data_IF_688913778620
#
_entry.id   IF_688913778620
#
_cell.length_a   1.000
_cell.length_b   1.000
_cell.length_c   1.000
_cell.angle_alpha   90.00
_cell.angle_beta   90.00
_cell.angle_gamma   90.00
#
_symmetry.space_group_name_H-M   'P 1'
#
loop_
_entity.id
_entity.type
_entity.pdbx_description
1 polymer ?
2 non-polymer ?
3 non-polymer ?
4 non-polymer ?
5 water ?
#
# COMPACT_ATOMS: atom_id res chain seq x y z
N UNK A 1 -27.81 -3.44 -15.22
CA UNK A 1 -28.01 -2.25 -14.35
C UNK A 1 -27.17 -1.12 -14.91
N UNK A 2 -27.26 0.04 -14.26
CA UNK A 2 -26.53 1.22 -14.67
C UNK A 2 -25.63 1.60 -13.50
N UNK A 3 -24.34 1.68 -13.78
CA UNK A 3 -23.35 2.00 -12.76
C UNK A 3 -22.48 3.13 -13.25
N UNK A 4 -22.19 4.07 -12.36
CA UNK A 4 -21.34 5.21 -12.69
C UNK A 4 -20.07 5.07 -11.84
N UNK A 5 -18.93 5.31 -12.47
CA UNK A 5 -17.65 5.18 -11.78
C UNK A 5 -16.89 6.50 -11.78
N UNK A 6 -16.30 6.84 -10.64
CA UNK A 6 -15.53 8.07 -10.49
C UNK A 6 -14.06 7.76 -10.26
N UNK A 7 -13.22 8.76 -10.46
CA UNK A 7 -11.79 8.61 -10.26
C UNK A 7 -11.13 7.61 -11.17
N UNK A 8 -11.73 7.34 -12.33
CA UNK A 8 -11.19 6.39 -13.29
C UNK A 8 -9.77 6.78 -13.66
N UNK A 9 -8.83 5.86 -13.46
CA UNK A 9 -7.42 6.10 -13.77
C UNK A 9 -7.06 5.52 -15.13
N UNK A 10 -6.00 6.04 -15.74
CA UNK A 10 -5.56 5.61 -17.06
C UNK A 10 -5.57 4.09 -17.25
N UNK A 11 -4.95 3.37 -16.31
CA UNK A 11 -4.88 1.92 -16.40
C UNK A 11 -6.17 1.17 -16.15
N UNK A 12 -7.14 1.82 -15.53
CA UNK A 12 -8.42 1.19 -15.22
C UNK A 12 -9.39 1.15 -16.38
N UNK A 13 -9.24 2.12 -17.27
CA UNK A 13 -10.15 2.24 -18.40
C UNK A 13 -10.45 0.95 -19.15
N UNK A 14 -9.41 0.25 -19.62
CA UNK A 14 -9.64 -0.99 -20.36
C UNK A 14 -10.44 -2.03 -19.57
N UNK A 15 -10.26 -2.07 -18.26
CA UNK A 15 -11.00 -3.01 -17.44
C UNK A 15 -12.45 -2.59 -17.29
N UNK A 16 -12.69 -1.29 -17.20
CA UNK A 16 -14.06 -0.78 -17.08
C UNK A 16 -14.83 -1.17 -18.33
N UNK A 17 -14.22 -0.92 -19.47
CA UNK A 17 -14.82 -1.24 -20.75
C UNK A 17 -15.06 -2.74 -20.86
N UNK A 18 -14.04 -3.53 -20.50
CA UNK A 18 -14.16 -4.99 -20.57
C UNK A 18 -15.24 -5.53 -19.64
N UNK A 19 -15.34 -4.98 -18.43
CA UNK A 19 -16.35 -5.44 -17.49
C UNK A 19 -17.75 -5.20 -18.05
N UNK A 20 -17.92 -4.09 -18.76
CA UNK A 20 -19.22 -3.75 -19.33
C UNK A 20 -19.58 -4.81 -20.36
N UNK A 21 -18.63 -5.15 -21.23
CA UNK A 21 -18.84 -6.18 -22.25
C UNK A 21 -19.12 -7.53 -21.60
N UNK A 22 -18.27 -7.94 -20.66
CA UNK A 22 -18.45 -9.22 -19.97
C UNK A 22 -19.80 -9.38 -19.29
N UNK A 23 -20.28 -8.37 -18.58
CA UNK A 23 -21.54 -8.49 -17.87
C UNK A 23 -22.78 -7.97 -18.57
N UNK A 24 -22.61 -7.19 -19.62
CA UNK A 24 -23.75 -6.64 -20.32
C UNK A 24 -24.34 -5.42 -19.62
N UNK A 25 -23.79 -5.07 -18.46
CA UNK A 25 -24.27 -3.91 -17.70
C UNK A 25 -23.77 -2.64 -18.34
N UNK A 26 -24.39 -1.52 -17.97
CA UNK A 26 -24.01 -0.21 -18.50
C UNK A 26 -23.09 0.40 -17.44
N UNK A 27 -21.91 0.83 -17.89
CA UNK A 27 -20.94 1.42 -17.00
C UNK A 27 -20.48 2.72 -17.64
N UNK A 28 -20.63 3.80 -16.89
CA UNK A 28 -20.20 5.10 -17.37
C UNK A 28 -19.12 5.51 -16.38
N UNK A 29 -17.94 5.85 -16.88
CA UNK A 29 -16.85 6.21 -15.99
C UNK A 29 -16.37 7.64 -16.16
N UNK A 30 -15.83 8.22 -15.10
CA UNK A 30 -15.33 9.59 -15.14
C UNK A 30 -14.01 9.71 -14.44
N UNK A 31 -13.15 10.57 -14.99
CA UNK A 31 -11.83 10.85 -14.43
C UNK A 31 -11.94 11.59 -13.11
N UNK A 32 -12.90 12.51 -13.05
CA UNK A 32 -13.13 13.32 -11.86
C UNK A 32 -13.53 12.51 -10.66
N UNK A 33 -13.14 13.00 -9.49
CA UNK A 33 -13.50 12.36 -8.24
C UNK A 33 -14.93 12.71 -7.89
N UNK A 34 -15.46 12.00 -6.91
CA UNK A 34 -16.82 12.21 -6.46
C UNK A 34 -16.92 13.25 -5.36
N UNK A 35 -17.59 14.36 -5.65
CA UNK A 35 -17.82 15.42 -4.67
C UNK A 35 -19.25 15.92 -4.81
N UNK A 36 -19.62 16.90 -4.01
CA UNK A 36 -20.97 17.45 -4.05
C UNK A 36 -21.44 17.88 -5.44
N UNK A 37 -20.52 18.35 -6.28
CA UNK A 37 -20.88 18.76 -7.63
C UNK A 37 -21.03 17.56 -8.57
N UNK A 38 -19.99 16.74 -8.67
CA UNK A 38 -20.01 15.59 -9.58
C UNK A 38 -21.03 14.49 -9.24
N UNK A 39 -21.42 14.37 -7.97
CA UNK A 39 -22.38 13.37 -7.57
C UNK A 39 -23.68 13.53 -8.35
N UNK A 40 -23.91 14.73 -8.88
CA UNK A 40 -25.11 15.00 -9.64
C UNK A 40 -25.19 14.23 -10.95
N UNK A 41 -24.04 13.78 -11.45
CA UNK A 41 -24.02 13.00 -12.68
C UNK A 41 -24.62 11.61 -12.46
N UNK A 42 -24.62 11.17 -11.21
CA UNK A 42 -25.15 9.87 -10.85
C UNK A 42 -26.66 9.74 -10.84
N UNK A 43 -27.40 10.84 -11.03
CA UNK A 43 -28.87 10.81 -11.04
C UNK A 43 -29.32 9.79 -12.07
N UNK A 44 -30.07 8.78 -11.62
CA UNK A 44 -30.54 7.77 -12.54
C UNK A 44 -29.74 6.47 -12.61
N UNK A 45 -28.61 6.40 -11.89
CA UNK A 45 -27.79 5.19 -11.89
C UNK A 45 -28.16 4.36 -10.67
N UNK A 46 -27.82 3.08 -10.71
CA UNK A 46 -28.15 2.18 -9.63
C UNK A 46 -27.08 2.16 -8.56
N UNK A 47 -25.86 2.50 -8.93
CA UNK A 47 -24.82 2.48 -7.94
C UNK A 47 -23.64 3.30 -8.36
N UNK A 48 -22.85 3.62 -7.36
CA UNK A 48 -21.67 4.42 -7.57
C UNK A 48 -20.42 3.62 -7.18
N UNK A 49 -19.39 3.77 -8.00
CA UNK A 49 -18.12 3.10 -7.79
C UNK A 49 -17.04 4.19 -7.86
N UNK A 50 -16.17 4.26 -6.86
CA UNK A 50 -15.13 5.30 -6.87
C UNK A 50 -13.80 4.88 -6.25
N UNK A 51 -12.80 5.74 -6.46
CA UNK A 51 -11.46 5.56 -5.93
C UNK A 51 -10.89 6.96 -5.80
N UNK A 52 -10.63 7.40 -4.57
CA UNK A 52 -10.07 8.74 -4.36
C UNK A 52 -9.56 8.91 -2.93
N UNK A 53 -8.61 9.81 -2.75
CA UNK A 53 -8.12 10.09 -1.41
C UNK A 53 -8.82 11.35 -0.90
N UNK A 54 -9.49 12.09 -1.80
CA UNK A 54 -10.22 13.29 -1.39
C UNK A 54 -11.44 12.82 -0.58
N UNK A 55 -12.01 13.71 0.25
CA UNK A 55 -13.16 13.37 1.10
C UNK A 55 -14.46 12.95 0.40
N UNK A 56 -15.21 12.12 1.10
CA UNK A 56 -16.53 11.66 0.67
C UNK A 56 -17.38 12.36 1.75
N UNK A 57 -17.71 13.63 1.50
CA UNK A 57 -18.47 14.45 2.46
C UNK A 57 -19.98 14.20 2.54
N UNK A 58 -20.57 14.62 3.66
CA UNK A 58 -22.00 14.47 3.93
C UNK A 58 -22.87 14.85 2.74
N UNK A 59 -22.51 15.92 2.06
CA UNK A 59 -23.27 16.36 0.90
C UNK A 59 -23.42 15.31 -0.19
N UNK A 60 -22.36 14.54 -0.41
CA UNK A 60 -22.37 13.49 -1.44
C UNK A 60 -23.42 12.45 -1.14
N UNK A 61 -23.49 12.04 0.13
CA UNK A 61 -24.48 11.05 0.54
C UNK A 61 -25.90 11.60 0.52
N UNK A 62 -26.04 12.90 0.77
CA UNK A 62 -27.35 13.56 0.76
C UNK A 62 -27.93 13.48 -0.66
N UNK A 63 -27.18 13.90 -1.66
CA UNK A 63 -27.68 13.83 -3.03
C UNK A 63 -27.92 12.40 -3.49
N UNK A 64 -27.13 11.45 -2.99
CA UNK A 64 -27.30 10.04 -3.35
C UNK A 64 -28.65 9.58 -2.83
N UNK A 65 -28.89 9.83 -1.55
CA UNK A 65 -30.16 9.48 -0.91
C UNK A 65 -31.32 10.09 -1.73
N UNK A 66 -31.12 11.33 -2.19
CA UNK A 66 -32.12 12.03 -2.97
C UNK A 66 -32.40 11.33 -4.30
N UNK A 67 -31.36 10.80 -4.96
CA UNK A 67 -31.55 10.11 -6.24
C UNK A 67 -31.90 8.63 -6.07
N UNK A 68 -32.05 8.18 -4.83
CA UNK A 68 -32.39 6.79 -4.57
C UNK A 68 -31.26 5.77 -4.72
N UNK A 69 -30.01 6.24 -4.81
CA UNK A 69 -28.83 5.38 -4.93
C UNK A 69 -28.45 4.96 -3.53
N UNK A 70 -28.66 3.68 -3.21
CA UNK A 70 -28.39 3.12 -1.88
C UNK A 70 -26.99 2.54 -1.65
N UNK A 71 -26.22 2.34 -2.73
CA UNK A 71 -24.89 1.73 -2.61
C UNK A 71 -23.69 2.43 -3.24
N UNK A 72 -22.58 2.40 -2.49
CA UNK A 72 -21.31 2.97 -2.94
C UNK A 72 -20.23 1.91 -2.69
N UNK A 73 -19.44 1.59 -3.70
CA UNK A 73 -18.34 0.64 -3.50
C UNK A 73 -17.08 1.36 -3.92
N UNK A 74 -16.03 1.19 -3.14
CA UNK A 74 -14.76 1.81 -3.46
C UNK A 74 -13.79 0.72 -3.98
N UNK A 75 -12.85 1.14 -4.82
CA UNK A 75 -11.90 0.23 -5.43
C UNK A 75 -10.65 -0.05 -4.59
N UNK A 76 -10.48 0.68 -3.50
CA UNK A 76 -9.32 0.52 -2.64
C UNK A 76 -9.69 0.00 -1.26
N UNK A 77 -8.76 0.08 -0.32
CA UNK A 77 -9.01 -0.43 1.03
C UNK A 77 -9.48 0.62 2.05
N UNK A 78 -8.75 1.73 2.14
CA UNK A 78 -9.07 2.78 3.11
C UNK A 78 -10.41 3.48 3.06
N UNK A 79 -10.98 3.71 4.25
CA UNK A 79 -12.26 4.39 4.36
C UNK A 79 -12.18 5.61 5.27
N UNK A 80 -10.96 5.98 5.64
CA UNK A 80 -10.78 7.11 6.53
C UNK A 80 -11.25 8.48 5.99
N UNK A 81 -11.33 8.63 4.67
CA UNK A 81 -11.76 9.88 4.06
C UNK A 81 -13.27 9.86 3.78
N UNK A 82 -13.99 8.96 4.44
CA UNK A 82 -15.44 8.84 4.21
C UNK A 82 -16.24 9.28 5.42
N UNK A 83 -17.21 10.16 5.22
CA UNK A 83 -18.06 10.60 6.31
C UNK A 83 -19.04 9.48 6.57
N UNK A 84 -18.61 8.54 7.41
CA UNK A 84 -19.40 7.38 7.75
C UNK A 84 -20.73 7.76 8.42
N UNK A 85 -20.69 8.72 9.33
CA UNK A 85 -21.88 9.16 10.03
C UNK A 85 -22.91 9.71 9.04
N UNK A 86 -22.46 10.56 8.12
CA UNK A 86 -23.37 11.10 7.12
C UNK A 86 -23.93 9.98 6.25
N UNK A 87 -23.08 9.02 5.93
CA UNK A 87 -23.46 7.87 5.11
C UNK A 87 -24.54 7.02 5.79
N UNK A 88 -24.32 6.69 7.07
CA UNK A 88 -25.27 5.89 7.84
C UNK A 88 -26.57 6.69 7.98
N UNK A 89 -26.45 8.00 8.18
CA UNK A 89 -27.60 8.88 8.32
C UNK A 89 -28.53 8.78 7.11
N UNK A 90 -27.96 8.80 5.90
CA UNK A 90 -28.76 8.70 4.68
C UNK A 90 -28.98 7.28 4.21
N UNK A 91 -28.74 6.31 5.08
CA UNK A 91 -28.93 4.90 4.75
C UNK A 91 -28.19 4.36 3.54
N UNK A 92 -26.96 4.83 3.32
CA UNK A 92 -26.12 4.38 2.19
C UNK A 92 -25.20 3.27 2.69
N UNK A 93 -25.03 2.21 1.91
CA UNK A 93 -24.13 1.14 2.31
C UNK A 93 -22.88 1.11 1.45
N UNK A 94 -21.78 0.67 2.07
CA UNK A 94 -20.46 0.65 1.44
C UNK A 94 -19.70 -0.68 1.54
N UNK A 95 -18.84 -0.91 0.55
CA UNK A 95 -17.94 -2.08 0.53
C UNK A 95 -16.64 -1.60 -0.11
N UNK A 96 -15.54 -2.18 0.35
CA UNK A 96 -14.22 -1.86 -0.20
C UNK A 96 -13.64 -3.16 -0.81
N UNK A 97 -12.37 -3.12 -1.18
CA UNK A 97 -11.67 -4.28 -1.78
C UNK A 97 -10.42 -4.43 -0.92
N UNK A 98 -10.52 -5.18 0.17
CA UNK A 98 -9.38 -5.38 1.07
C UNK A 98 -8.20 -6.19 0.56
N UNK A 99 -8.40 -7.03 -0.45
CA UNK A 99 -7.28 -7.81 -0.93
C UNK A 99 -7.28 -7.94 -2.44
N UNK A 100 -7.20 -6.81 -3.14
CA UNK A 100 -7.18 -6.86 -4.60
C UNK A 100 -5.99 -7.68 -5.09
N UNK A 101 -4.84 -7.52 -4.45
CA UNK A 101 -3.66 -8.33 -4.78
C UNK A 101 -2.55 -8.27 -3.74
N UNK A 102 -2.62 -9.15 -2.73
CA UNK A 102 -1.58 -9.16 -1.70
C UNK A 102 -0.23 -9.50 -2.36
N UNK A 103 -0.26 -10.26 -3.45
CA UNK A 103 0.95 -10.67 -4.18
C UNK A 103 1.66 -9.48 -4.80
N UNK A 104 0.91 -8.50 -5.30
CA UNK A 104 1.53 -7.32 -5.91
C UNK A 104 2.41 -6.63 -4.89
N UNK A 105 1.91 -6.51 -3.66
CA UNK A 105 2.67 -5.82 -2.62
C UNK A 105 3.79 -6.69 -2.09
N UNK A 106 3.52 -7.97 -1.88
CA UNK A 106 4.55 -8.88 -1.39
C UNK A 106 5.70 -8.95 -2.40
N UNK A 107 5.36 -9.01 -3.69
CA UNK A 107 6.39 -9.06 -4.73
C UNK A 107 7.21 -7.78 -4.76
N UNK A 108 6.57 -6.64 -4.52
CA UNK A 108 7.31 -5.40 -4.51
C UNK A 108 8.29 -5.38 -3.31
N UNK A 109 7.86 -5.90 -2.17
CA UNK A 109 8.74 -5.94 -1.02
C UNK A 109 9.96 -6.81 -1.36
N UNK A 110 9.74 -7.94 -2.05
CA UNK A 110 10.84 -8.81 -2.47
C UNK A 110 11.74 -8.07 -3.46
N UNK A 111 11.13 -7.28 -4.36
CA UNK A 111 11.86 -6.50 -5.35
C UNK A 111 12.84 -5.55 -4.67
N UNK A 112 12.36 -4.80 -3.68
CA UNK A 112 13.21 -3.87 -2.97
C UNK A 112 14.27 -4.61 -2.16
N UNK A 113 13.90 -5.75 -1.58
CA UNK A 113 14.86 -6.53 -0.78
C UNK A 113 16.06 -7.00 -1.62
N UNK A 114 15.77 -7.61 -2.78
CA UNK A 114 16.83 -8.10 -3.64
C UNK A 114 17.66 -6.95 -4.18
N UNK A 115 17.00 -5.88 -4.58
CA UNK A 115 17.69 -4.69 -5.08
C UNK A 115 18.72 -4.20 -4.07
N UNK A 116 18.34 -4.17 -2.81
CA UNK A 116 19.26 -3.70 -1.78
C UNK A 116 20.30 -4.75 -1.40
N UNK A 117 19.91 -6.02 -1.35
CA UNK A 117 20.86 -7.07 -0.99
C UNK A 117 22.00 -7.14 -2.03
N UNK A 118 21.70 -6.78 -3.27
CA UNK A 118 22.69 -6.81 -4.34
C UNK A 118 23.28 -5.42 -4.62
N UNK A 119 22.96 -4.47 -3.74
CA UNK A 119 23.45 -3.09 -3.87
C UNK A 119 23.22 -2.53 -5.26
N UNK A 120 22.07 -2.83 -5.85
CA UNK A 120 21.77 -2.37 -7.20
C UNK A 120 21.86 -0.86 -7.37
N UNK A 121 21.46 -0.11 -6.36
CA UNK A 121 21.53 1.34 -6.49
C UNK A 121 22.97 1.82 -6.59
N UNK A 122 23.85 1.24 -5.78
CA UNK A 122 25.26 1.62 -5.80
C UNK A 122 25.86 1.23 -7.14
N UNK A 123 25.48 0.05 -7.63
CA UNK A 123 25.98 -0.42 -8.90
C UNK A 123 25.55 0.52 -10.02
N UNK A 124 24.26 0.84 -10.10
CA UNK A 124 23.79 1.72 -11.14
C UNK A 124 24.41 3.12 -11.07
N UNK A 125 24.59 3.64 -9.87
CA UNK A 125 25.18 4.97 -9.73
C UNK A 125 26.58 5.01 -10.31
N UNK A 126 27.36 3.96 -10.06
CA UNK A 126 28.73 3.90 -10.57
C UNK A 126 28.78 3.71 -12.09
N UNK A 127 27.87 2.91 -12.64
CA UNK A 127 27.88 2.70 -14.07
C UNK A 127 27.54 4.00 -14.78
N UNK A 128 26.55 4.71 -14.26
CA UNK A 128 26.13 5.98 -14.84
C UNK A 128 27.26 7.00 -14.78
N UNK A 129 28.07 6.92 -13.74
CA UNK A 129 29.20 7.84 -13.56
C UNK A 129 30.39 7.40 -14.43
N UNK A 130 30.21 6.30 -15.17
CA UNK A 130 31.27 5.79 -16.01
C UNK A 130 32.36 5.01 -15.30
N UNK A 131 32.13 4.52 -14.08
CA UNK A 131 33.15 3.75 -13.39
C UNK A 131 32.79 2.28 -13.29
N UNK A 132 33.04 1.54 -14.37
CA UNK A 132 32.72 0.13 -14.44
C UNK A 132 33.43 -0.70 -13.40
N UNK A 133 34.68 -0.36 -13.07
CA UNK A 133 35.41 -1.13 -12.08
C UNK A 133 34.81 -0.95 -10.69
N UNK A 134 34.52 0.29 -10.32
CA UNK A 134 33.95 0.53 -9.01
C UNK A 134 32.54 -0.05 -8.88
N UNK A 135 31.82 -0.12 -9.99
CA UNK A 135 30.45 -0.68 -10.00
C UNK A 135 30.44 -2.14 -9.54
N UNK A 136 31.59 -2.80 -9.63
CA UNK A 136 31.66 -4.20 -9.23
C UNK A 136 32.36 -4.43 -7.91
N UNK A 137 32.33 -3.45 -7.03
CA UNK A 137 33.01 -3.60 -5.75
C UNK A 137 32.09 -3.65 -4.53
N UNK A 138 30.79 -3.77 -4.75
CA UNK A 138 29.84 -3.83 -3.63
C UNK A 138 29.29 -5.23 -3.45
N UNK A 139 30.02 -6.07 -2.73
CA UNK A 139 29.62 -7.46 -2.53
C UNK A 139 28.20 -7.58 -1.97
N UNK A 140 27.40 -8.44 -2.58
CA UNK A 140 26.04 -8.62 -2.15
C UNK A 140 25.83 -9.76 -1.18
N UNK A 141 24.56 -10.04 -0.90
CA UNK A 141 24.20 -11.13 0.01
C UNK A 141 23.07 -11.92 -0.58
N UNK A 142 23.01 -13.18 -0.21
CA UNK A 142 21.98 -14.07 -0.69
C UNK A 142 20.81 -14.05 0.28
N UNK A 143 19.62 -13.81 -0.26
CA UNK A 143 18.40 -13.80 0.54
C UNK A 143 18.22 -15.14 1.25
N UNK A 144 18.61 -16.22 0.56
CA UNK A 144 18.50 -17.54 1.15
C UNK A 144 19.37 -17.75 2.36
N UNK A 145 20.33 -16.86 2.59
CA UNK A 145 21.21 -16.99 3.75
C UNK A 145 20.82 -16.02 4.89
N UNK A 146 19.75 -15.25 4.69
CA UNK A 146 19.34 -14.28 5.69
C UNK A 146 18.21 -14.75 6.59
N UNK A 147 18.02 -14.00 7.68
CA UNK A 147 16.92 -14.22 8.61
C UNK A 147 16.06 -13.01 8.31
N UNK A 148 14.83 -13.25 7.86
CA UNK A 148 13.90 -12.18 7.52
C UNK A 148 12.81 -12.09 8.61
N UNK A 149 12.60 -10.88 9.13
CA UNK A 149 11.58 -10.65 10.13
C UNK A 149 10.43 -9.91 9.48
N UNK A 150 9.25 -10.53 9.49
CA UNK A 150 8.04 -9.93 8.93
C UNK A 150 7.13 -9.43 10.07
N UNK A 151 6.75 -8.16 10.01
CA UNK A 151 5.86 -7.60 11.02
C UNK A 151 4.48 -7.53 10.44
N UNK A 152 3.56 -8.30 11.01
CA UNK A 152 2.20 -8.35 10.52
C UNK A 152 1.99 -9.60 9.70
N UNK A 153 1.20 -10.52 10.21
CA UNK A 153 0.93 -11.74 9.49
C UNK A 153 -0.50 -11.78 8.99
N UNK A 154 -0.93 -10.67 8.39
CA UNK A 154 -2.27 -10.59 7.84
C UNK A 154 -2.22 -11.07 6.40
N UNK A 155 -3.11 -10.59 5.53
CA UNK A 155 -3.11 -11.05 4.15
C UNK A 155 -1.77 -10.92 3.44
N UNK A 156 -1.26 -9.69 3.36
CA UNK A 156 0.01 -9.42 2.69
C UNK A 156 1.20 -10.06 3.41
N UNK A 157 1.22 -9.95 4.74
CA UNK A 157 2.30 -10.53 5.50
C UNK A 157 2.49 -12.01 5.22
N UNK A 158 1.38 -12.74 5.14
CA UNK A 158 1.44 -14.18 4.88
C UNK A 158 2.01 -14.48 3.50
N UNK A 159 1.64 -13.69 2.51
CA UNK A 159 2.14 -13.90 1.15
C UNK A 159 3.64 -13.58 1.11
N UNK A 160 4.06 -12.51 1.78
CA UNK A 160 5.47 -12.14 1.83
C UNK A 160 6.26 -13.27 2.51
N UNK A 161 5.73 -13.82 3.60
CA UNK A 161 6.43 -14.90 4.30
C UNK A 161 6.67 -16.09 3.34
N UNK A 162 5.66 -16.44 2.58
CA UNK A 162 5.77 -17.54 1.63
C UNK A 162 6.87 -17.25 0.60
N UNK A 163 6.90 -16.05 0.05
CA UNK A 163 7.91 -15.69 -0.94
C UNK A 163 9.32 -15.73 -0.36
N UNK A 164 9.50 -15.18 0.84
CA UNK A 164 10.83 -15.20 1.47
C UNK A 164 11.28 -16.64 1.72
N UNK A 165 10.36 -17.47 2.19
CA UNK A 165 10.65 -18.86 2.48
C UNK A 165 11.08 -19.59 1.19
N UNK A 166 10.48 -19.20 0.06
CA UNK A 166 10.82 -19.82 -1.21
C UNK A 166 12.30 -19.68 -1.54
N UNK A 167 12.95 -18.65 -1.00
CA UNK A 167 14.38 -18.44 -1.24
C UNK A 167 15.22 -19.25 -0.28
N UNK A 168 14.59 -19.87 0.71
CA UNK A 168 15.32 -20.62 1.69
C UNK A 168 15.68 -19.79 2.92
N UNK A 169 15.21 -18.55 2.98
CA UNK A 169 15.51 -17.70 4.12
C UNK A 169 14.83 -18.22 5.37
N UNK A 170 15.40 -17.88 6.52
CA UNK A 170 14.79 -18.24 7.80
C UNK A 170 13.78 -17.09 8.06
N UNK A 171 12.52 -17.42 8.30
CA UNK A 171 11.53 -16.36 8.52
C UNK A 171 10.93 -16.36 9.93
N UNK A 172 11.01 -15.22 10.59
CA UNK A 172 10.42 -15.06 11.92
C UNK A 172 9.41 -13.93 11.78
N UNK A 173 8.36 -13.93 12.59
CA UNK A 173 7.36 -12.89 12.48
C UNK A 173 6.83 -12.42 13.81
N UNK A 174 6.27 -11.22 13.79
CA UNK A 174 5.67 -10.64 14.97
C UNK A 174 4.30 -10.09 14.60
N UNK A 175 3.29 -10.41 15.40
CA UNK A 175 1.95 -9.89 15.20
C UNK A 175 1.28 -9.92 16.58
N UNK A 176 0.65 -8.79 17.00
CA UNK A 176 -0.01 -8.76 18.31
C UNK A 176 -1.17 -9.76 18.38
N UNK A 177 -1.73 -10.11 17.22
CA UNK A 177 -2.81 -11.08 17.14
C UNK A 177 -2.39 -12.26 16.27
N UNK A 178 -1.50 -13.13 16.79
CA UNK A 178 -1.00 -14.30 16.08
C UNK A 178 -2.07 -15.19 15.50
N UNK A 179 -1.80 -15.78 14.33
CA UNK A 179 -2.70 -16.73 13.69
C UNK A 179 -2.86 -17.90 14.63
N UNK A 180 -4.00 -18.57 14.58
CA UNK A 180 -4.18 -19.72 15.45
C UNK A 180 -3.72 -20.96 14.69
N UNK A 181 -3.02 -21.85 15.39
CA UNK A 181 -2.57 -23.07 14.75
C UNK A 181 -1.24 -23.03 14.02
N UNK A 182 -0.95 -24.16 13.38
CA UNK A 182 0.27 -24.44 12.63
C UNK A 182 0.54 -23.48 11.46
N UNK A 183 1.82 -23.22 11.23
CA UNK A 183 2.32 -22.35 10.17
C UNK A 183 3.80 -22.75 10.11
N UNK A 184 4.10 -23.84 9.37
CA UNK A 184 5.45 -24.39 9.20
C UNK A 184 6.50 -23.45 8.63
N UNK A 185 6.06 -22.45 7.88
CA UNK A 185 6.98 -21.50 7.25
C UNK A 185 7.71 -20.49 8.12
N UNK A 186 7.22 -20.22 9.32
CA UNK A 186 7.88 -19.22 10.15
C UNK A 186 7.57 -19.45 11.62
N UNK A 187 8.27 -18.73 12.46
CA UNK A 187 8.06 -18.80 13.90
C UNK A 187 7.67 -17.43 14.37
N UNK A 188 6.78 -17.37 15.36
CA UNK A 188 6.40 -16.09 15.95
C UNK A 188 7.43 -15.82 17.01
N UNK A 189 7.92 -14.59 17.08
CA UNK A 189 8.93 -14.21 18.08
C UNK A 189 8.46 -12.90 18.67
N UNK A 190 9.07 -12.47 19.77
CA UNK A 190 8.68 -11.21 20.37
C UNK A 190 9.22 -10.09 19.51
N UNK A 191 8.66 -8.90 19.65
CA UNK A 191 9.10 -7.76 18.87
C UNK A 191 10.61 -7.48 19.06
N UNK A 192 11.11 -7.63 20.29
CA UNK A 192 12.52 -7.38 20.56
C UNK A 192 13.39 -8.38 19.83
N UNK A 193 12.99 -9.65 19.86
CA UNK A 193 13.77 -10.66 19.16
C UNK A 193 13.76 -10.44 17.66
N UNK A 194 12.61 -10.01 17.11
CA UNK A 194 12.55 -9.74 15.69
C UNK A 194 13.58 -8.68 15.33
N UNK A 195 13.64 -7.58 16.09
CA UNK A 195 14.60 -6.51 15.82
C UNK A 195 16.04 -6.98 15.97
N UNK A 196 16.31 -7.76 17.00
CA UNK A 196 17.65 -8.22 17.27
C UNK A 196 18.20 -9.26 16.30
N UNK A 197 17.33 -10.11 15.77
CA UNK A 197 17.78 -11.19 14.89
C UNK A 197 17.63 -11.04 13.39
N UNK A 198 16.81 -10.10 12.95
CA UNK A 198 16.54 -9.93 11.54
C UNK A 198 17.60 -9.21 10.71
N UNK A 199 17.90 -9.77 9.54
CA UNK A 199 18.83 -9.15 8.61
C UNK A 199 17.98 -8.21 7.74
N UNK A 200 16.74 -8.61 7.51
CA UNK A 200 15.81 -7.84 6.71
C UNK A 200 14.53 -7.74 7.53
N UNK A 201 13.99 -6.53 7.66
CA UNK A 201 12.74 -6.29 8.40
C UNK A 201 11.73 -5.77 7.40
N UNK A 202 10.64 -6.50 7.24
CA UNK A 202 9.63 -6.17 6.26
C UNK A 202 8.31 -5.85 6.97
N UNK A 203 7.80 -4.65 6.75
CA UNK A 203 6.57 -4.18 7.39
C UNK A 203 5.28 -4.40 6.64
N UNK A 204 4.31 -5.05 7.30
CA UNK A 204 2.99 -5.29 6.73
C UNK A 204 1.90 -5.14 7.81
N UNK A 205 2.01 -4.05 8.56
CA UNK A 205 1.09 -3.75 9.66
C UNK A 205 0.23 -2.56 9.25
N UNK A 206 -0.97 -2.42 9.86
CA UNK A 206 -1.85 -1.30 9.51
C UNK A 206 -1.33 0.03 10.04
N UNK A 207 -1.69 1.11 9.36
CA UNK A 207 -1.23 2.42 9.77
C UNK A 207 -2.08 3.10 10.83
N UNK A 208 -2.54 2.36 11.84
CA UNK A 208 -3.34 2.92 12.92
C UNK A 208 -2.44 3.77 13.83
N UNK A 209 -3.01 4.79 14.48
CA UNK A 209 -2.24 5.69 15.35
C UNK A 209 -1.24 5.03 16.31
N UNK A 210 -1.61 3.92 16.95
CA UNK A 210 -0.68 3.30 17.88
C UNK A 210 0.54 2.64 17.23
N UNK A 211 0.53 2.53 15.90
CA UNK A 211 1.66 1.96 15.17
C UNK A 211 2.56 3.08 14.65
N UNK A 212 2.18 4.32 14.94
CA UNK A 212 2.98 5.47 14.50
C UNK A 212 4.37 5.32 15.12
N UNK A 213 5.38 5.43 14.27
CA UNK A 213 6.76 5.30 14.71
C UNK A 213 7.05 4.05 15.50
N UNK A 214 6.45 2.94 15.08
CA UNK A 214 6.73 1.67 15.74
C UNK A 214 8.23 1.37 15.48
N UNK A 215 8.74 1.81 14.32
CA UNK A 215 10.17 1.64 14.06
C UNK A 215 10.75 3.00 14.39
N UNK A 216 11.28 3.12 15.59
CA UNK A 216 11.84 4.37 16.05
C UNK A 216 13.28 4.17 16.49
N UNK A 217 13.84 5.19 17.13
CA UNK A 217 15.21 5.17 17.60
C UNK A 217 15.53 3.92 18.43
N UNK A 218 14.66 3.60 19.38
CA UNK A 218 14.86 2.45 20.24
C UNK A 218 14.93 1.17 19.39
N UNK A 219 14.02 1.04 18.42
CA UNK A 219 13.98 -0.12 17.52
C UNK A 219 15.31 -0.20 16.76
N UNK A 220 15.71 0.92 16.16
CA UNK A 220 16.95 0.97 15.41
C UNK A 220 18.14 0.56 16.29
N UNK A 221 18.10 0.94 17.56
CA UNK A 221 19.20 0.58 18.47
C UNK A 221 19.30 -0.89 18.73
N UNK A 222 18.17 -1.59 18.68
CA UNK A 222 18.17 -3.04 18.91
C UNK A 222 18.64 -3.82 17.68
N UNK A 223 18.37 -3.26 16.51
CA UNK A 223 18.73 -3.90 15.24
C UNK A 223 20.22 -4.20 15.11
N UNK A 224 20.53 -5.26 14.36
CA UNK A 224 21.91 -5.63 14.16
C UNK A 224 22.50 -4.72 13.08
N UNK A 225 23.82 -4.47 13.14
CA UNK A 225 24.43 -3.61 12.13
C UNK A 225 24.27 -4.22 10.74
N UNK A 226 23.98 -3.37 9.74
CA UNK A 226 23.81 -3.86 8.39
C UNK A 226 22.41 -4.34 8.07
N UNK A 227 21.45 -4.06 8.95
CA UNK A 227 20.08 -4.49 8.70
C UNK A 227 19.45 -3.67 7.59
N UNK A 228 18.43 -4.22 6.96
CA UNK A 228 17.70 -3.57 5.89
C UNK A 228 16.23 -3.51 6.35
N UNK A 229 15.56 -2.39 6.09
CA UNK A 229 14.16 -2.22 6.45
C UNK A 229 13.35 -1.91 5.20
N UNK A 230 12.23 -2.61 5.04
CA UNK A 230 11.38 -2.41 3.90
C UNK A 230 10.01 -1.94 4.38
N UNK A 231 9.48 -0.89 3.78
CA UNK A 231 8.16 -0.43 4.17
C UNK A 231 7.28 -0.18 2.97
N UNK A 232 6.37 -1.12 2.71
CA UNK A 232 5.41 -0.98 1.61
C UNK A 232 4.02 -0.83 2.26
N UNK A 233 3.99 -0.62 3.58
CA UNK A 233 2.71 -0.53 4.29
C UNK A 233 2.06 0.86 4.40
N UNK A 234 2.49 1.64 5.39
CA UNK A 234 1.91 2.95 5.67
C UNK A 234 2.99 3.97 6.01
N UNK A 235 2.73 5.26 5.73
CA UNK A 235 3.64 6.39 5.98
C UNK A 235 4.02 6.73 7.42
N UNK A 236 3.20 6.31 8.38
CA UNK A 236 3.46 6.66 9.77
C UNK A 236 4.26 5.64 10.58
N UNK A 237 4.63 4.53 9.98
CA UNK A 237 5.33 3.46 10.71
C UNK A 237 6.77 3.69 11.14
N UNK A 238 7.50 4.48 10.36
CA UNK A 238 8.90 4.70 10.66
C UNK A 238 9.23 6.14 10.98
N UNK A 239 10.05 6.34 12.00
CA UNK A 239 10.52 7.67 12.35
C UNK A 239 11.59 7.93 11.28
N UNK A 240 11.21 8.64 10.23
CA UNK A 240 12.11 8.91 9.13
C UNK A 240 13.40 9.61 9.55
N UNK A 241 13.31 10.49 10.56
CA UNK A 241 14.47 11.21 11.06
C UNK A 241 15.48 10.24 11.66
N UNK A 242 15.00 9.39 12.56
CA UNK A 242 15.86 8.42 13.22
C UNK A 242 16.43 7.49 12.14
N UNK A 243 15.61 7.18 11.13
CA UNK A 243 16.02 6.30 10.06
C UNK A 243 17.22 6.90 9.33
N UNK A 244 17.10 8.17 8.97
CA UNK A 244 18.16 8.88 8.28
C UNK A 244 19.46 8.86 9.08
N UNK A 245 19.39 9.12 10.38
CA UNK A 245 20.58 9.11 11.23
C UNK A 245 21.23 7.74 11.21
N UNK A 246 20.42 6.69 11.25
CA UNK A 246 20.94 5.34 11.26
C UNK A 246 21.50 4.92 9.91
N UNK A 247 21.03 5.55 8.85
CA UNK A 247 21.56 5.28 7.52
C UNK A 247 22.95 5.94 7.47
N UNK A 248 23.02 7.18 7.93
CA UNK A 248 24.27 7.94 7.94
C UNK A 248 25.35 7.36 8.82
N UNK A 249 24.97 6.83 9.97
CA UNK A 249 25.92 6.24 10.88
C UNK A 249 26.39 4.88 10.37
N UNK A 250 25.64 4.31 9.42
CA UNK A 250 26.02 3.01 8.90
C UNK A 250 25.34 1.84 9.58
N UNK A 251 24.50 2.12 10.59
CA UNK A 251 23.78 1.06 11.30
C UNK A 251 22.91 0.29 10.29
N UNK A 252 22.17 1.02 9.46
CA UNK A 252 21.32 0.43 8.45
C UNK A 252 22.07 0.35 7.14
N UNK A 253 22.04 -0.81 6.49
CA UNK A 253 22.69 -0.97 5.21
C UNK A 253 21.85 -0.29 4.11
N UNK A 254 20.53 -0.30 4.27
CA UNK A 254 19.68 0.31 3.26
C UNK A 254 18.22 0.21 3.63
N UNK A 255 17.36 0.93 2.90
CA UNK A 255 15.93 0.90 3.16
C UNK A 255 15.18 1.01 1.86
N UNK A 256 13.99 0.42 1.84
CA UNK A 256 13.14 0.50 0.66
C UNK A 256 11.86 1.09 1.20
N UNK A 257 11.54 2.30 0.74
CA UNK A 257 10.37 3.01 1.20
C UNK A 257 9.43 3.29 0.05
N UNK A 258 8.25 2.69 0.09
CA UNK A 258 7.24 2.90 -0.93
C UNK A 258 6.20 3.91 -0.42
N UNK A 259 6.06 4.03 0.90
CA UNK A 259 5.11 4.96 1.52
C UNK A 259 5.92 5.93 2.40
N UNK A 260 6.41 6.99 1.77
CA UNK A 260 7.22 8.01 2.44
C UNK A 260 6.38 8.75 3.49
N UNK A 261 6.98 8.96 4.66
CA UNK A 261 6.29 9.61 5.77
C UNK A 261 5.53 10.91 5.47
N UNK A 262 6.15 11.78 4.68
CA UNK A 262 5.53 13.07 4.36
C UNK A 262 4.98 13.15 2.96
N UNK A 263 4.55 12.03 2.42
CA UNK A 263 4.02 12.01 1.06
C UNK A 263 2.85 12.99 0.85
N UNK A 264 1.84 12.92 1.72
CA UNK A 264 0.65 13.77 1.63
C UNK A 264 0.99 15.27 1.63
N UNK A 265 1.80 15.69 2.60
CA UNK A 265 2.22 17.08 2.71
C UNK A 265 2.98 17.48 1.45
N UNK A 266 3.91 16.62 1.01
CA UNK A 266 4.71 16.88 -0.18
C UNK A 266 3.92 16.97 -1.49
N UNK A 267 2.87 16.17 -1.62
CA UNK A 267 2.06 16.21 -2.84
C UNK A 267 1.30 17.55 -2.91
N UNK A 268 0.99 18.10 -1.74
CA UNK A 268 0.32 19.38 -1.67
C UNK A 268 1.31 20.45 -2.12
N UNK A 269 2.54 20.42 -1.59
CA UNK A 269 3.58 21.38 -1.99
C UNK A 269 3.83 21.28 -3.47
N UNK A 270 3.90 20.05 -3.99
CA UNK A 270 4.12 19.84 -5.42
C UNK A 270 3.05 20.58 -6.24
N UNK A 271 1.79 20.47 -5.83
CA UNK A 271 0.69 21.14 -6.55
C UNK A 271 0.78 22.68 -6.49
N UNK A 272 0.96 23.22 -5.29
CA UNK A 272 1.07 24.66 -5.07
C UNK A 272 2.39 25.27 -5.54
N UNK A 273 3.48 24.57 -5.29
CA UNK A 273 4.82 25.09 -5.62
C UNK A 273 5.63 24.38 -6.70
N UNK A 274 5.11 23.29 -7.24
CA UNK A 274 5.81 22.55 -8.28
C UNK A 274 7.06 21.80 -7.82
N UNK A 275 7.17 21.58 -6.50
CA UNK A 275 8.30 20.90 -5.90
C UNK A 275 7.88 20.39 -4.52
N UNK A 276 8.56 19.36 -4.04
CA UNK A 276 8.25 18.82 -2.72
C UNK A 276 8.64 19.77 -1.60
N UNK A 277 9.67 20.59 -1.82
CA UNK A 277 10.18 21.52 -0.80
C UNK A 277 10.49 20.71 0.46
N UNK A 278 11.00 19.51 0.25
CA UNK A 278 11.32 18.60 1.34
C UNK A 278 12.78 18.17 1.28
N UNK A 279 13.61 18.75 2.16
CA UNK A 279 15.06 18.48 2.27
C UNK A 279 15.38 17.05 2.72
N UNK A 280 14.46 16.45 3.47
CA UNK A 280 14.63 15.08 3.96
C UNK A 280 14.46 14.16 2.74
N UNK A 281 13.42 14.41 1.96
CA UNK A 281 13.16 13.65 0.76
C UNK A 281 14.42 13.72 -0.13
N UNK A 282 14.89 14.94 -0.39
CA UNK A 282 16.06 15.16 -1.24
C UNK A 282 17.29 14.41 -0.76
N UNK A 283 17.49 14.40 0.54
CA UNK A 283 18.65 13.71 1.07
C UNK A 283 18.54 12.19 0.86
N UNK A 284 17.35 11.64 1.09
CA UNK A 284 17.11 10.21 0.92
C UNK A 284 17.29 9.83 -0.55
N UNK A 285 16.69 10.61 -1.45
CA UNK A 285 16.76 10.35 -2.87
C UNK A 285 18.20 10.33 -3.40
N UNK A 286 19.09 11.03 -2.71
CA UNK A 286 20.48 11.08 -3.12
C UNK A 286 21.33 9.95 -2.58
N UNK A 287 20.76 9.05 -1.76
CA UNK A 287 21.53 7.93 -1.22
C UNK A 287 21.24 6.70 -2.07
N UNK A 288 22.28 6.10 -2.69
CA UNK A 288 22.09 4.91 -3.52
C UNK A 288 21.66 3.67 -2.76
N UNK A 289 21.78 3.69 -1.43
CA UNK A 289 21.35 2.56 -0.61
C UNK A 289 19.94 2.76 -0.08
N UNK A 290 19.21 3.68 -0.69
CA UNK A 290 17.83 3.96 -0.35
C UNK A 290 17.04 3.82 -1.62
N UNK A 291 15.99 3.01 -1.60
CA UNK A 291 15.18 2.90 -2.79
C UNK A 291 13.76 3.39 -2.48
N UNK A 292 13.45 4.57 -3.00
CA UNK A 292 12.15 5.20 -2.83
C UNK A 292 11.29 4.89 -4.02
N UNK A 293 9.98 4.77 -3.80
CA UNK A 293 9.05 4.52 -4.89
C UNK A 293 7.81 5.34 -4.53
N UNK A 294 7.11 5.87 -5.54
CA UNK A 294 5.93 6.69 -5.30
C UNK A 294 4.63 5.93 -4.99
N UNK A 295 4.63 5.18 -3.92
CA UNK A 295 3.45 4.44 -3.50
C UNK A 295 2.89 3.57 -4.63
N UNK A 296 3.73 2.67 -5.15
CA UNK A 296 3.34 1.79 -6.24
C UNK A 296 3.42 0.29 -5.94
N UNK A 297 3.53 -0.10 -4.67
CA UNK A 297 3.61 -1.51 -4.34
C UNK A 297 2.41 -2.30 -4.85
N UNK A 298 1.26 -1.66 -4.95
CA UNK A 298 0.05 -2.34 -5.40
C UNK A 298 -0.06 -2.36 -6.92
N UNK A 299 0.74 -1.51 -7.55
CA UNK A 299 0.66 -1.25 -8.96
C UNK A 299 1.03 -2.28 -10.00
N UNK A 300 0.17 -3.28 -10.16
CA UNK A 300 0.40 -4.30 -11.18
C UNK A 300 -0.88 -4.45 -11.99
N UNK A 301 -0.78 -5.02 -13.17
CA UNK A 301 -1.94 -5.22 -13.99
C UNK A 301 -2.98 -6.07 -13.29
N UNK A 302 -2.55 -7.13 -12.61
CA UNK A 302 -3.47 -8.00 -11.88
C UNK A 302 -4.21 -7.23 -10.77
N UNK A 303 -3.48 -6.46 -9.97
CA UNK A 303 -4.09 -5.67 -8.90
C UNK A 303 -5.12 -4.67 -9.43
N UNK A 304 -4.75 -3.90 -10.45
CA UNK A 304 -5.66 -2.91 -11.02
C UNK A 304 -6.88 -3.58 -11.63
N UNK A 305 -6.68 -4.70 -12.30
CA UNK A 305 -7.78 -5.46 -12.88
C UNK A 305 -8.74 -5.88 -11.76
N UNK A 306 -8.18 -6.36 -10.65
CA UNK A 306 -8.98 -6.81 -9.51
C UNK A 306 -9.71 -5.67 -8.77
N UNK A 307 -9.07 -4.52 -8.69
CA UNK A 307 -9.67 -3.36 -8.05
C UNK A 307 -10.96 -3.07 -8.80
N UNK A 308 -10.89 -3.07 -10.13
CA UNK A 308 -12.06 -2.82 -10.94
C UNK A 308 -13.08 -3.94 -10.84
N UNK A 309 -12.70 -5.15 -11.22
CA UNK A 309 -13.63 -6.27 -11.21
C UNK A 309 -14.22 -6.63 -9.87
N UNK A 310 -13.41 -6.65 -8.81
CA UNK A 310 -13.93 -6.98 -7.48
C UNK A 310 -14.91 -5.94 -6.95
N UNK A 311 -14.56 -4.66 -7.05
CA UNK A 311 -15.43 -3.61 -6.56
C UNK A 311 -16.78 -3.61 -7.29
N UNK A 312 -16.74 -3.81 -8.60
CA UNK A 312 -17.97 -3.84 -9.40
C UNK A 312 -18.82 -5.05 -9.03
N UNK A 313 -18.16 -6.17 -8.72
CA UNK A 313 -18.89 -7.36 -8.32
C UNK A 313 -19.58 -7.09 -6.98
N UNK A 314 -18.88 -6.39 -6.08
CA UNK A 314 -19.47 -6.07 -4.78
C UNK A 314 -20.71 -5.21 -5.00
N UNK A 315 -20.64 -4.30 -5.97
CA UNK A 315 -21.77 -3.43 -6.27
C UNK A 315 -22.93 -4.31 -6.76
N UNK A 316 -22.66 -5.19 -7.72
CA UNK A 316 -23.67 -6.11 -8.24
C UNK A 316 -24.22 -6.99 -7.10
N UNK A 317 -23.37 -7.36 -6.15
CA UNK A 317 -23.80 -8.17 -5.00
C UNK A 317 -24.85 -7.40 -4.18
N UNK A 318 -24.53 -6.16 -3.80
CA UNK A 318 -25.44 -5.31 -3.04
C UNK A 318 -26.77 -5.19 -3.81
N UNK A 319 -26.67 -4.80 -5.08
CA UNK A 319 -27.83 -4.62 -5.94
C UNK A 319 -28.69 -5.84 -6.24
N UNK A 320 -28.19 -7.04 -5.97
CA UNK A 320 -28.98 -8.23 -6.26
C UNK A 320 -29.26 -9.10 -5.05
N UNK A 321 -28.24 -9.35 -4.25
CA UNK A 321 -28.40 -10.18 -3.07
C UNK A 321 -28.60 -9.33 -1.80
N UNK A 322 -28.36 -8.02 -1.92
CA UNK A 322 -28.50 -7.11 -0.79
C UNK A 322 -27.44 -7.25 0.30
N UNK A 323 -26.39 -8.00 0.02
CA UNK A 323 -25.29 -8.23 0.97
C UNK A 323 -24.02 -8.50 0.14
N UNK A 324 -22.84 -8.30 0.72
CA UNK A 324 -21.58 -8.57 0.04
C UNK A 324 -20.54 -8.79 1.11
N UNK A 325 -19.57 -9.67 0.83
CA UNK A 325 -18.55 -10.03 1.81
C UNK A 325 -17.69 -8.90 2.39
N UNK A 326 -17.54 -7.81 1.64
CA UNK A 326 -16.70 -6.72 2.11
C UNK A 326 -17.44 -5.46 2.56
N UNK A 327 -18.67 -5.59 3.03
CA UNK A 327 -19.40 -4.42 3.49
C UNK A 327 -18.69 -3.82 4.70
N UNK A 328 -18.51 -2.50 4.70
CA UNK A 328 -17.85 -1.79 5.78
C UNK A 328 -18.90 -1.08 6.64
N UNK A 329 -18.74 -1.14 7.97
CA UNK A 329 -19.70 -0.49 8.86
C UNK A 329 -19.11 0.28 10.06
N UNK A 330 -17.82 0.65 10.01
CA UNK A 330 -17.21 1.39 11.12
C UNK A 330 -15.72 1.64 11.02
X LIG B 1 -5.60 1.95 -0.22
X LIG B 1 -4.34 1.66 0.49
X LIG B 1 -5.42 2.93 -1.30
X LIG B 1 -6.59 2.48 0.73
X LIG B 1 -6.11 0.70 -0.79
X LIG C 1 -11.92 -9.14 -2.08
X LIG C 1 -10.81 -8.23 -1.70
X LIG C 1 -12.95 -8.39 -2.82
X LIG C 1 -12.58 -9.68 -0.88
X LIG C 1 -11.40 -10.26 -2.90
X LIG D 1 -4.22 -7.15 7.39
X LIG D 1 -5.18 -6.31 8.18
X LIG D 1 -4.73 -8.35 6.66
X LIG D 1 -2.98 -7.52 8.38
X LIG D 1 -2.33 -6.58 9.25
X LIG D 1 -1.85 -7.42 10.42
X LIG D 1 -0.93 -6.65 11.20
X LIG D 1 -2.94 -7.91 11.37
X LIG D 1 -2.83 -9.34 11.46
X LIG D 1 -2.66 -7.20 12.72
X LIG D 1 -2.85 -8.00 13.90
X LIG D 1 -1.19 -6.91 12.58
X LIG D 1 -0.68 -5.80 13.38
X LIG D 1 -1.27 -4.68 13.86
X LIG D 1 -0.37 -3.86 14.40
X LIG D 1 0.79 -4.53 14.32
X LIG D 1 2.02 -4.22 14.94
X LIG D 1 2.17 -3.19 15.79
X LIG D 1 3.03 -5.12 14.74
X LIG D 1 2.87 -6.25 14.02
X LIG D 1 1.70 -6.57 13.47
X LIG D 1 0.62 -5.74 13.63
X LIG D 1 -3.46 -6.16 6.38
X LIG D 1 -2.78 -6.30 4.94
X LIG D 1 -1.79 -7.39 5.15
X LIG D 1 -3.86 -6.52 3.91
X LIG D 1 -2.06 -4.87 4.77
X LIG D 1 -0.82 -4.59 5.45
X LIG D 1 -0.54 -3.11 5.21
X LIG D 1 -0.25 -2.74 3.83
X LIG D 1 -1.76 -2.26 5.60
X LIG D 1 -1.29 -1.03 6.15
X LIG D 1 -2.43 -1.91 4.27
X LIG D 1 -3.31 -0.81 4.58
X LIG D 1 -1.15 -1.64 3.46
X LIG D 1 -1.32 -1.46 1.99
X LIG D 1 -0.30 -0.78 1.24
X LIG D 1 -0.42 -0.61 -0.15
X LIG D 1 0.67 0.13 -1.05
X LIG D 1 0.52 0.30 -2.27
X LIG D 1 1.81 0.55 -0.45
X LIG D 1 -1.60 -1.14 -0.72
X LIG D 1 -2.62 -1.81 0.01
X LIG D 1 -2.49 -1.98 1.38
X LIG E 1 -4.82 1.60 -0.72
X LIG E 1 -5.38 2.48 -0.03
X LIG E 1 -5.40 0.50 -0.94
X LIG E 1 -3.56 1.81 -1.31
X LIG E 1 -2.55 1.91 -0.59
X LIG E 1 -3.40 1.88 -2.82
X LIG E 1 -4.54 2.64 -3.51
X LIG E 1 -4.50 4.12 -3.14
X LIG E 1 -4.42 2.50 -5.00
#
# INVERSE_FOLDING_TARGET
>A
MKIIAYGARVDEIQYFKQWAKDTGNTLEYHTEFLDENTVEWAKGFDGINSLQTTPYAAGVFEKMHAYGIKFLTIRNVGTDNIDMTAMKQYGIRLSNVPAYSPAAIAEFALTDTLYLLRNMGKVQAQLQAGDYEKAGTFIGKELGQQTVGVMGTGHIGQVAIKLFKGFGAKVIAYDPYPMKGDHPDFDYVSLEDLFKQSDVIDLHVPGIEQNTHIINEAAFNLMKPGAIVINTARPNLIDTQAMLSNLKSGKLAGVGIDTYEYETEDLLNLAKHGSFKDPLWDELLGMPNVVLSPHIAYYTETAVHNMVYFSLQHLVDFLTKGETSTEVTGPAK
>B hetero
1 SO4 S O1 O2 O3 O4
>C hetero
1 SO4 S O1 O2 O3 O4
>D hetero
1 NAD PA O1A O2A O5B C5B C4B O4B C3B O3B C2B O2B C1B N9A C8A N7A C5A C6A N6A N1A C2A N3A C4A O3 PN O1N O2N O5D C5D C4D O4D C3D O3D C2D O2D C1D N1N C2N C3N C7N O7N N7N C4N C5N C6N
>E hetero
1 COI C1 O1 O2 C2 O3 C3 C4 C5 C6
#
